data_IF_015503026112
#
_entry.id   IF_015503026112
#
_cell.length_a   1.000
_cell.length_b   1.000
_cell.length_c   1.000
_cell.angle_alpha   90.00
_cell.angle_beta   90.00
_cell.angle_gamma   90.00
#
_symmetry.space_group_name_H-M   'P 1'
#
loop_
_entity.id
_entity.type
_entity.pdbx_description
1 polymer ?
#
# COMPACT_ATOMS: atom_id res chain seq x y z
N UNK A 1 -14.59 74.98 -36.28
CA UNK A 1 -13.59 73.65 -36.07
C UNK A 1 -13.43 73.34 -34.92
N UNK A 2 -14.10 72.78 -33.88
CA UNK A 2 -13.78 72.01 -32.99
C UNK A 2 -12.49 70.87 -32.72
N UNK A 3 -11.54 71.12 -32.59
CA UNK A 3 -10.25 70.16 -31.95
C UNK A 3 -10.80 69.69 -30.80
N UNK A 4 -11.43 68.34 -30.95
CA UNK A 4 -11.31 67.61 -29.58
C UNK A 4 -9.68 66.91 -28.82
N UNK A 5 -9.12 67.54 -27.89
CA UNK A 5 -8.21 67.62 -27.39
C UNK A 5 -7.94 66.23 -26.21
N UNK A 6 -8.24 65.17 -26.99
CA UNK A 6 -7.83 63.88 -25.64
C UNK A 6 -6.83 64.48 -24.68
N UNK A 7 -6.94 63.96 -23.35
CA UNK A 7 -5.95 64.19 -22.24
C UNK A 7 -4.73 63.08 -22.41
N UNK A 8 -3.48 63.41 -22.48
CA UNK A 8 -2.22 62.89 -22.94
C UNK A 8 -2.50 61.45 -22.09
N UNK A 9 -3.28 61.53 -20.92
CA UNK A 9 -2.98 60.09 -20.05
C UNK A 9 -3.95 59.28 -20.92
N UNK A 10 -5.19 59.46 -21.61
CA UNK A 10 -5.64 58.66 -21.98
C UNK A 10 -5.23 58.05 -23.40
N UNK A 11 -4.08 58.48 -23.34
CA UNK A 11 -2.90 57.51 -24.57
C UNK A 11 -1.98 56.65 -24.02
N UNK A 12 -1.77 56.63 -23.20
CA UNK A 12 -1.02 55.68 -22.11
C UNK A 12 -1.98 54.52 -21.89
N UNK A 13 -3.41 54.88 -21.42
CA UNK A 13 -4.19 54.00 -20.78
C UNK A 13 -4.67 52.76 -21.78
N UNK A 14 -4.56 53.54 -23.32
CA UNK A 14 -4.96 52.22 -23.88
C UNK A 14 -4.18 51.17 -23.96
N UNK A 15 -2.90 51.49 -24.64
CA UNK A 15 -1.98 50.54 -24.93
C UNK A 15 -1.60 49.35 -23.63
N UNK A 16 -1.52 49.72 -22.23
CA UNK A 16 -1.86 49.40 -20.98
C UNK A 16 -2.89 48.33 -21.10
N UNK A 17 -3.89 48.72 -21.07
CA UNK A 17 -5.18 48.15 -21.04
C UNK A 17 -5.02 47.02 -21.91
N UNK A 18 -4.78 47.62 -23.02
CA UNK A 18 -4.42 46.37 -24.23
C UNK A 18 -3.33 45.36 -24.16
N UNK A 19 -2.37 45.54 -23.51
CA UNK A 19 -1.40 44.39 -22.94
C UNK A 19 -2.27 43.90 -21.58
N UNK A 20 -2.39 44.52 -20.78
CA UNK A 20 -3.34 43.69 -19.92
C UNK A 20 -4.03 42.34 -20.68
N UNK A 21 -5.18 43.25 -21.97
CA UNK A 21 -6.08 42.46 -22.44
C UNK A 21 -5.35 41.45 -23.09
N UNK A 22 -4.20 41.30 -23.83
CA UNK A 22 -3.59 40.14 -24.24
C UNK A 22 -2.61 39.32 -23.38
N UNK A 23 -2.27 39.95 -22.94
CA UNK A 23 -1.08 39.06 -21.24
C UNK A 23 -2.18 38.33 -20.66
N UNK A 24 -2.75 38.80 -20.31
CA UNK A 24 -3.98 37.67 -19.14
C UNK A 24 -4.36 36.64 -19.70
N UNK A 25 -5.23 36.48 -20.82
CA UNK A 25 -5.49 35.23 -21.67
C UNK A 25 -4.45 34.06 -21.73
N UNK A 26 -3.29 35.11 -22.05
CA UNK A 26 -1.63 34.11 -22.25
C UNK A 26 -1.38 33.61 -21.13
N UNK A 27 -1.35 34.16 -20.11
CA UNK A 27 -1.44 33.46 -18.49
C UNK A 27 -2.54 32.76 -18.08
N UNK A 28 -3.51 32.43 -18.94
CA UNK A 28 -4.69 31.11 -18.87
C UNK A 28 -3.96 29.95 -18.71
N UNK A 29 -2.84 28.99 -17.79
CA UNK A 29 -2.82 27.83 -18.18
C UNK A 29 -3.55 27.11 -17.78
N UNK A 30 -4.35 26.72 -19.25
CA UNK A 30 -4.97 25.35 -19.15
C UNK A 30 -4.96 24.52 -18.17
N UNK A 31 -5.87 23.86 -17.29
CA UNK A 31 -5.60 23.30 -16.96
C UNK A 31 -4.83 21.64 -17.03
N UNK A 32 -3.59 21.56 -16.89
CA UNK A 32 -3.30 20.53 -17.62
C UNK A 32 -3.79 19.14 -17.52
N UNK A 33 -4.14 18.60 -18.58
CA UNK A 33 -5.02 17.62 -18.55
C UNK A 33 -4.48 16.35 -18.06
N UNK A 34 -3.18 15.85 -18.03
CA UNK A 34 -2.28 15.54 -17.48
C UNK A 34 -2.63 15.87 -15.70
N UNK A 35 -2.39 16.64 -15.04
CA UNK A 35 -2.45 17.10 -13.61
C UNK A 35 -3.80 17.31 -13.71
N UNK A 36 -4.92 16.96 -13.78
CA UNK A 36 -5.98 17.10 -13.40
C UNK A 36 -6.67 15.54 -13.76
N UNK A 37 -5.98 14.56 -14.13
CA UNK A 37 -5.76 13.40 -14.26
C UNK A 37 -4.90 12.93 -13.14
N UNK A 38 -4.04 13.19 -12.97
CA UNK A 38 -3.11 13.01 -11.60
C UNK A 38 -3.29 12.83 -10.00
N UNK A 39 -4.39 14.51 -10.15
CA UNK A 39 -5.00 15.25 -9.10
C UNK A 39 -5.91 14.26 -8.53
N UNK A 40 -6.95 13.40 -9.83
CA UNK A 40 -7.78 12.46 -9.09
C UNK A 40 -7.11 11.61 -7.81
N UNK A 41 -8.26 11.06 -6.86
CA UNK A 41 -7.98 10.24 -6.15
C UNK A 41 -8.98 9.10 -7.09
N UNK A 42 -8.52 7.75 -6.52
CA UNK A 42 -9.19 6.83 -7.72
C UNK A 42 -9.57 5.40 -6.74
N UNK A 43 -10.62 4.85 -6.42
CA UNK A 43 -11.08 3.98 -6.31
C UNK A 43 -10.50 1.96 -6.57
N UNK A 44 -10.08 1.90 -6.23
CA UNK A 44 -9.44 -0.04 -6.39
C UNK A 44 -10.02 -1.04 -5.84
N UNK A 45 -11.00 -1.93 -5.96
CA UNK A 45 -11.49 -3.08 -5.36
C UNK A 45 -12.03 -2.21 -4.35
N UNK A 46 -12.15 -3.31 -3.14
CA UNK A 46 -12.21 -2.80 -1.82
C UNK A 46 -11.90 -2.18 -0.86
N UNK A 47 -10.71 -1.26 -1.79
CA UNK A 47 -10.40 0.16 -1.04
C UNK A 47 -10.80 1.22 -1.43
N UNK A 48 -12.01 1.62 -1.12
CA UNK A 48 -12.80 2.96 -0.95
C UNK A 48 -12.11 3.84 -0.80
N UNK A 49 -10.94 4.23 -0.68
CA UNK A 49 -10.25 5.50 -0.03
C UNK A 49 -9.36 5.97 -0.99
N UNK A 50 -9.72 7.63 -1.56
CA UNK A 50 -8.70 8.61 -1.40
C UNK A 50 -7.01 7.92 -2.26
N UNK A 51 -6.90 7.10 -2.72
CA UNK A 51 -6.15 6.68 -3.11
C UNK A 51 -5.29 7.45 -4.66
N UNK A 52 -4.19 7.58 -4.09
CA UNK A 52 -3.39 9.02 -4.88
C UNK A 52 -1.80 8.60 -4.81
N UNK A 53 -1.33 9.35 -5.33
CA UNK A 53 0.57 9.28 -5.20
C UNK A 53 1.07 8.54 -4.30
N UNK A 54 1.82 7.45 -4.40
CA UNK A 54 2.60 6.93 -5.45
C UNK A 54 1.87 6.09 -6.57
N UNK A 55 0.52 5.57 -5.91
CA UNK A 55 0.22 4.54 -6.50
C UNK A 55 -0.79 4.66 -7.83
N UNK A 56 -0.79 4.27 -8.89
CA UNK A 56 -1.16 4.30 -10.57
C UNK A 56 -1.93 2.62 -10.55
N UNK A 57 -2.68 2.84 -11.67
CA UNK A 57 -3.27 1.53 -11.84
C UNK A 57 -4.75 1.88 -12.08
N UNK A 58 -5.75 0.85 -12.36
CA UNK A 58 -7.39 0.98 -13.07
C UNK A 58 -6.63 2.34 -14.74
N UNK A 59 -7.82 1.91 -15.33
CA UNK A 59 -8.07 3.00 -16.76
C UNK A 59 -8.04 4.24 -16.26
N UNK A 60 -8.39 4.44 -15.21
CA UNK A 60 -8.52 6.12 -14.55
C UNK A 60 -7.39 6.71 -14.38
N UNK A 61 -6.09 6.33 -13.71
CA UNK A 61 -5.10 6.64 -13.37
C UNK A 61 -3.84 6.12 -14.31
N UNK A 62 -3.64 6.53 -15.05
CA UNK A 62 -2.41 6.04 -16.39
C UNK A 62 -1.24 5.96 -15.04
N UNK A 63 0.53 5.36 -15.93
CA UNK A 63 1.31 5.53 -15.23
C UNK A 63 2.18 6.21 -14.93
N UNK A 64 2.20 6.94 -15.72
CA UNK A 64 2.16 8.93 -15.69
C UNK A 64 2.07 9.67 -14.16
N UNK A 65 1.17 9.03 -13.75
CA UNK A 65 0.22 9.53 -12.20
C UNK A 65 1.57 9.27 -11.48
N UNK A 66 2.05 7.98 -11.27
CA UNK A 66 2.59 7.69 -10.07
C UNK A 66 4.08 7.03 -10.30
N UNK A 67 4.73 6.16 -9.67
CA UNK A 67 5.86 5.80 -9.20
C UNK A 67 5.92 4.58 -9.66
N UNK A 68 7.09 4.30 -10.57
CA UNK A 68 7.60 2.90 -10.72
C UNK A 68 7.52 1.80 -9.50
N UNK A 69 6.68 0.56 -9.48
CA UNK A 69 6.80 -0.55 -8.90
C UNK A 69 5.84 -0.02 -7.55
N UNK A 70 4.56 0.88 -7.79
CA UNK A 70 3.11 1.11 -7.49
C UNK A 70 2.19 0.95 -8.14
N UNK A 71 2.07 -0.52 -8.87
CA UNK A 71 1.09 -0.43 -9.43
C UNK A 71 0.55 -1.20 -8.67
N UNK A 72 -1.03 -0.48 -8.52
CA UNK A 72 -2.57 -1.34 -8.01
C UNK A 72 -2.71 -2.09 -9.12
N UNK A 73 -3.48 -3.73 -9.19
CA UNK A 73 -4.09 -4.41 -9.82
C UNK A 73 -5.16 -4.52 -9.62
N UNK A 74 -6.18 -3.56 -9.89
CA UNK A 74 -7.55 -3.30 -9.51
C UNK A 74 -8.32 -4.70 -10.07
N UNK A 75 -7.93 -5.24 -11.15
CA UNK A 75 -8.90 -6.05 -11.79
C UNK A 75 -9.66 -7.35 -11.69
N UNK A 76 -11.18 -7.07 -11.29
CA UNK A 76 -11.62 -8.23 -10.33
C UNK A 76 -13.09 -7.82 -10.03
N UNK A 77 -13.50 -8.91 -9.17
CA UNK A 77 -15.11 -8.11 -8.53
C UNK A 77 -14.47 -6.65 -7.92
N UNK A 78 -15.30 -5.97 -7.80
CA UNK A 78 -15.03 -4.43 -7.06
C UNK A 78 -14.98 -5.05 -5.75
N UNK A 79 -15.25 -6.18 -4.81
CA UNK A 79 -15.77 -6.80 -3.48
C UNK A 79 -14.13 -7.08 -3.25
N UNK A 80 -13.68 -7.17 -3.81
CA UNK A 80 -11.80 -7.99 -3.83
C UNK A 80 -11.18 -6.74 -3.59
N UNK A 81 -10.19 -6.97 -2.44
CA UNK A 81 -8.74 -6.06 -2.05
C UNK A 81 -7.83 -6.33 -3.72
N UNK A 82 -7.14 -5.12 -3.78
CA UNK A 82 -6.17 -4.70 -4.93
C UNK A 82 -4.82 -5.73 -4.40
N UNK A 83 -4.41 -6.19 -5.93
CA UNK A 83 -3.25 -6.98 -5.62
C UNK A 83 -1.83 -5.57 -6.22
N UNK A 84 -0.53 -6.12 -5.55
CA UNK A 84 0.51 -5.64 -5.90
C UNK A 84 1.77 -5.93 -5.93
N UNK A 85 2.57 -5.99 -6.93
CA UNK A 85 3.71 -7.42 -7.09
C UNK A 85 4.58 -6.54 -6.85
N UNK A 86 5.71 -7.23 -5.74
CA UNK A 86 6.29 -6.95 -5.22
C UNK A 86 7.69 -8.71 -5.38
N UNK A 87 8.72 -8.08 -6.45
CA UNK A 87 10.04 -9.05 -6.41
C UNK A 87 9.09 -10.65 -7.25
N UNK A 88 9.08 -11.47 -7.05
CA UNK A 88 8.36 -12.67 -7.20
C UNK A 88 7.39 -13.15 -6.80
N UNK A 89 6.69 -11.83 -6.08
CA UNK A 89 5.26 -12.17 -5.03
C UNK A 89 4.32 -11.27 -5.33
N UNK A 90 3.24 -11.94 -5.40
CA UNK A 90 1.67 -11.05 -5.26
C UNK A 90 0.84 -11.16 -3.94
N UNK A 91 0.89 -9.54 -3.35
CA UNK A 91 0.90 -9.18 -2.49
C UNK A 91 -1.09 -8.87 -2.42
N UNK A 92 -2.25 -9.03 -1.82
CA UNK A 92 -3.15 -8.50 -1.70
C UNK A 92 -2.93 -6.97 -0.54
N UNK A 93 -3.75 -6.19 -0.78
CA UNK A 93 -4.22 -5.14 0.10
C UNK A 93 -4.87 -4.68 1.06
N UNK A 94 -4.43 -4.88 2.14
CA UNK A 94 -5.41 -4.37 3.01
C UNK A 94 -6.06 -3.47 3.22
N UNK A 95 -4.85 -2.29 3.48
CA UNK A 95 -5.33 -1.22 3.64
C UNK A 95 -4.30 -0.01 2.91
N UNK A 96 -4.52 0.95 2.97
CA UNK A 96 -3.29 2.40 2.93
C UNK A 96 -3.97 3.43 3.88
N UNK A 97 -2.87 4.11 4.47
CA UNK A 97 -3.00 5.04 5.18
C UNK A 97 -1.65 6.00 4.42
N UNK A 98 -2.16 7.16 3.85
CA UNK A 98 -1.51 8.20 3.08
C UNK A 98 -0.78 9.00 4.09
N UNK A 99 -1.63 9.19 4.85
CA UNK A 99 -0.96 10.07 6.26
C UNK A 99 0.29 10.07 6.72
N UNK A 100 0.31 8.31 7.29
CA UNK A 100 1.13 7.36 7.80
C UNK A 100 2.23 7.23 6.92
N UNK A 101 2.22 7.09 5.13
CA UNK A 101 3.03 6.69 4.46
C UNK A 101 3.09 4.87 4.79
N UNK A 102 1.77 4.51 5.24
CA UNK A 102 1.98 3.10 5.02
C UNK A 102 1.19 2.24 4.35
N UNK A 103 1.48 1.17 4.02
CA UNK A 103 0.25 0.04 3.44
C UNK A 103 0.47 -1.34 4.22
N UNK A 104 -0.92 -1.76 4.38
CA UNK A 104 -0.88 -3.46 5.14
C UNK A 104 -0.97 -4.31 3.96
N UNK A 105 -0.71 -5.88 3.63
CA UNK A 105 0.00 -6.38 2.76
C UNK A 105 -0.37 -7.95 3.63
N UNK A 106 -1.08 -8.89 2.46
CA UNK A 106 -0.80 -10.10 2.82
C UNK A 106 -0.56 -10.95 1.02
N UNK A 107 0.43 -11.66 1.81
CA UNK A 107 0.73 -12.63 0.81
C UNK A 107 -0.74 -13.02 -0.49
N UNK A 108 -0.81 -13.39 -1.21
CA UNK A 108 -1.96 -13.96 -2.53
C UNK A 108 -2.57 -15.18 -2.12
N UNK A 109 -1.07 -16.10 -1.86
CA UNK A 109 -1.34 -17.81 -1.48
C UNK A 109 -1.69 -18.09 -0.26
N UNK A 110 -1.19 -16.81 0.71
CA UNK A 110 -1.39 -17.20 2.17
C UNK A 110 -2.88 -17.34 2.57
N UNK A 111 -3.89 -18.68 2.42
CA UNK A 111 -4.87 -18.71 3.07
C UNK A 111 -5.11 -18.69 4.20
N UNK A 112 -5.32 -17.31 4.79
CA UNK A 112 -5.33 -17.02 6.21
C UNK A 112 -6.81 -17.97 6.70
N UNK A 113 -8.02 -18.37 5.77
CA UNK A 113 -9.16 -19.01 6.11
C UNK A 113 -8.97 -20.41 6.74
N UNK A 114 -7.74 -20.73 6.14
CA UNK A 114 -7.52 -22.36 6.33
C UNK A 114 -6.36 -22.13 7.83
N UNK A 115 -6.49 -21.03 8.60
CA UNK A 115 -5.72 -20.98 9.74
C UNK A 115 -4.57 -21.08 9.52
N UNK A 116 -3.25 -20.65 10.64
CA UNK A 116 -1.95 -21.10 10.31
C UNK A 116 -1.35 -22.22 10.72
N UNK A 117 -2.18 -23.62 10.05
CA UNK A 117 -1.88 -24.37 9.75
C UNK A 117 -0.52 -25.08 8.95
N UNK A 118 0.14 -25.90 9.47
CA UNK A 118 1.33 -26.90 8.36
C UNK A 118 0.65 -27.13 6.93
N UNK A 119 0.01 -27.46 6.73
CA UNK A 119 -0.73 -27.56 5.01
C UNK A 119 -0.87 -26.46 4.73
N UNK A 120 -0.55 -25.15 5.05
CA UNK A 120 -0.04 -23.70 4.24
C UNK A 120 1.48 -23.83 4.25
N UNK A 121 1.72 -23.42 3.03
CA UNK A 121 3.11 -23.11 2.04
C UNK A 121 2.95 -21.72 3.06
N UNK A 122 4.53 -21.28 3.49
CA UNK A 122 4.73 -20.38 3.86
C UNK A 122 6.12 -19.98 3.16
N UNK A 123 5.34 -18.99 1.92
CA UNK A 123 6.69 -18.73 0.70
C UNK A 123 7.65 -17.65 1.67
N UNK A 124 8.50 -17.64 1.58
CA UNK A 124 9.61 -16.61 2.16
C UNK A 124 8.80 -15.35 1.32
N UNK A 125 8.40 -14.02 2.18
CA UNK A 125 7.80 -13.14 1.64
C UNK A 125 8.82 -11.77 1.34
N UNK A 126 9.59 -11.86 0.12
CA UNK A 126 10.13 -11.30 -0.07
C UNK A 126 9.99 -9.29 -0.66
N UNK A 127 9.71 -8.81 0.14
CA UNK A 127 9.79 -7.62 -0.43
C UNK A 127 10.77 -6.30 -1.19
N UNK A 128 10.48 -5.70 -1.96
CA UNK A 128 11.44 -4.68 -2.70
C UNK A 128 11.97 -3.54 -1.52
N UNK A 129 12.86 -3.99 -0.98
CA UNK A 129 13.70 -3.28 0.10
C UNK A 129 13.64 -1.38 -0.40
N UNK A 130 14.26 -1.33 -1.61
CA UNK A 130 14.23 -0.43 -2.62
C UNK A 130 13.10 0.63 -2.51
N UNK A 131 11.74 -0.10 -2.39
CA UNK A 131 10.63 1.25 -2.35
C UNK A 131 10.30 0.87 -1.33
N UNK A 132 9.98 -0.30 -0.47
CA UNK A 132 9.27 -0.18 0.80
C UNK A 132 10.62 -0.73 1.82
N UNK A 133 10.14 -0.64 3.52
CA UNK A 133 10.51 -0.76 4.45
C UNK A 133 9.50 -1.08 5.27
N UNK A 134 10.11 -1.59 6.37
CA UNK A 134 9.43 -2.79 7.14
C UNK A 134 8.66 -1.71 8.23
N UNK A 135 7.65 -1.41 8.79
CA UNK A 135 7.56 -0.30 9.95
C UNK A 135 7.69 -1.31 11.14
N UNK A 136 8.20 -0.23 12.22
CA UNK A 136 8.62 -0.29 13.76
C UNK A 136 7.93 -1.23 14.42
N UNK A 137 6.25 -1.26 13.89
CA UNK A 137 5.50 -2.47 14.02
C UNK A 137 5.76 -3.55 13.91
N UNK A 138 6.36 -3.64 12.60
CA UNK A 138 6.11 -5.14 12.24
C UNK A 138 7.57 -6.13 12.90
N UNK A 139 7.06 -7.16 13.12
CA UNK A 139 7.62 -8.21 14.13
C UNK A 139 8.00 -9.60 13.85
N UNK A 140 8.99 -10.41 14.13
CA UNK A 140 9.10 -11.80 13.65
C UNK A 140 8.21 -12.66 14.18
N UNK A 141 7.94 -13.08 13.25
CA UNK A 141 6.70 -14.79 14.06
C UNK A 141 7.16 -15.79 13.68
N UNK A 142 7.66 -16.59 14.71
CA UNK A 142 8.31 -18.03 14.05
C UNK A 142 6.99 -18.88 15.04
N UNK A 143 6.51 -20.09 13.86
CA UNK A 143 5.41 -20.98 14.52
C UNK A 143 6.07 -22.00 14.29
N UNK A 144 5.56 -23.18 15.22
CA UNK A 144 5.72 -24.65 15.65
C UNK A 144 5.41 -25.43 15.90
N UNK A 145 4.73 -26.26 14.95
CA UNK A 145 3.96 -27.76 15.24
C UNK A 145 4.76 -29.06 15.92
N UNK A 146 3.94 -29.57 16.25
CA UNK A 146 3.87 -31.15 16.41
C UNK A 146 5.48 -31.47 17.59
N UNK A 147 5.34 -30.08 18.43
CA UNK A 147 6.24 -30.39 19.19
C UNK A 147 6.00 -31.49 20.23
N UNK A 148 7.26 -32.36 20.73
CA UNK A 148 7.48 -33.23 21.81
C UNK A 148 7.16 -32.70 22.92
N UNK A 149 6.77 -33.24 23.96
CA UNK A 149 6.30 -32.54 25.75
C UNK A 149 5.62 -31.39 25.29
N UNK A 150 4.73 -32.14 26.57
CA UNK A 150 3.60 -30.94 26.67
C UNK A 150 3.69 -29.43 26.57
N UNK A 151 2.83 -28.81 25.85
CA UNK A 151 2.46 -27.35 25.85
C UNK A 151 2.56 -26.40 27.02
N UNK A 152 2.29 -27.25 28.36
CA UNK A 152 1.88 -26.39 29.72
C UNK A 152 3.30 -25.46 30.09
N UNK A 153 4.40 -25.06 29.06
CA UNK A 153 5.90 -23.90 30.06
C UNK A 153 5.92 -22.98 28.33
N UNK A 154 5.21 -22.87 27.31
CA UNK A 154 5.77 -21.71 26.11
C UNK A 154 4.97 -21.45 25.91
N UNK A 155 4.20 -21.06 26.92
CA UNK A 155 3.21 -19.77 26.88
C UNK A 155 1.49 -19.71 26.41
N UNK A 156 0.68 -18.34 26.35
CA UNK A 156 -0.33 -18.20 26.14
C UNK A 156 -0.34 -18.30 24.57
N UNK A 157 0.61 -18.56 23.75
CA UNK A 157 0.08 -18.15 22.07
C UNK A 157 0.34 -19.95 20.95
N UNK A 158 -0.66 -20.69 21.95
CA UNK A 158 -1.32 -21.94 21.55
C UNK A 158 -2.31 -21.92 20.58
N UNK A 159 -2.31 -22.57 19.77
CA UNK A 159 -3.66 -22.80 18.86
C UNK A 159 -3.78 -24.38 18.47
N UNK A 160 -4.53 -24.97 17.52
CA UNK A 160 -4.57 -26.13 17.41
C UNK A 160 -5.42 -26.48 15.94
N UNK A 161 -4.81 -27.16 14.99
CA UNK A 161 -5.29 -27.38 13.54
C UNK A 161 -5.61 -28.35 13.14
N UNK A 162 -7.43 -28.19 12.40
CA UNK A 162 -7.35 -30.19 11.47
C UNK A 162 -6.64 -30.27 10.70
N UNK A 163 -6.72 -31.81 11.16
CA UNK A 163 -5.38 -32.36 9.75
C UNK A 163 -6.32 -34.08 9.77
N UNK A 164 -5.96 -34.63 8.66
CA UNK A 164 -6.27 -35.78 8.14
C UNK A 164 -6.84 -36.59 9.10
N UNK A 165 -5.37 -36.66 10.01
CA UNK A 165 -4.47 -38.05 10.97
C UNK A 165 -5.12 -37.62 12.41
N UNK A 166 -6.23 -36.22 12.58
CA UNK A 166 -6.55 -35.59 14.41
C UNK A 166 -6.34 -34.05 14.12
N UNK A 167 -5.78 -33.76 15.18
CA UNK A 167 -5.63 -32.49 15.50
C UNK A 167 -4.56 -32.21 15.68
N UNK A 168 -3.55 -31.41 15.34
CA UNK A 168 -2.08 -30.72 15.43
C UNK A 168 -2.15 -29.47 15.90
N UNK A 169 -1.44 -29.75 17.32
CA UNK A 169 -1.22 -28.55 18.02
C UNK A 169 0.04 -27.75 17.52
N UNK A 170 -0.07 -26.69 17.48
CA UNK A 170 1.24 -25.81 17.37
C UNK A 170 1.25 -24.61 18.48
N UNK A 171 2.47 -23.62 18.56
CA UNK A 171 2.66 -22.14 19.18
C UNK A 171 3.65 -21.48 18.33
N UNK A 172 3.08 -20.24 18.69
CA UNK A 172 4.18 -19.40 17.85
C UNK A 172 4.54 -18.18 18.73
N UNK A 173 5.56 -17.63 18.13
CA UNK A 173 6.60 -16.73 19.27
C UNK A 173 6.84 -15.11 18.62
N UNK A 174 6.51 -14.35 19.00
CA UNK A 174 7.21 -12.80 18.53
C UNK A 174 8.73 -12.59 18.84
N UNK A 175 9.82 -12.17 17.87
CA UNK A 175 10.54 -11.99 17.82
C UNK A 175 11.51 -12.51 18.80
N UNK A 176 12.02 -13.39 18.29
CA UNK A 176 13.26 -14.49 18.18
C UNK A 176 13.19 -14.80 19.68
N UNK A 177 12.24 -14.59 20.31
CA UNK A 177 12.26 -15.26 21.89
C UNK A 177 13.09 -16.74 22.40
N UNK A 178 14.27 -16.71 22.07
CA UNK A 178 15.29 -17.65 21.87
C UNK A 178 16.02 -18.43 23.28
N UNK A 179 15.62 -17.09 24.13
CA UNK A 179 16.59 -17.73 25.52
C UNK A 179 16.12 -18.30 26.33
N UNK A 180 14.83 -18.60 26.49
CA UNK A 180 14.42 -19.22 28.32
C UNK A 180 13.03 -20.72 27.98
N UNK A 181 12.57 -20.60 27.32
CA UNK A 181 11.69 -21.70 26.59
C UNK A 181 11.92 -22.86 25.55
N UNK A 182 12.92 -23.32 25.22
CA UNK A 182 13.84 -24.18 23.79
C UNK A 182 14.78 -24.89 24.97
N UNK A 183 15.64 -24.35 25.82
CA UNK A 183 16.86 -24.82 26.68
C UNK A 183 16.68 -25.29 27.83
N UNK A 184 15.40 -25.40 28.32
CA UNK A 184 15.21 -26.49 29.77
C UNK A 184 14.37 -27.70 28.93
N UNK A 185 14.72 -28.10 27.78
CA UNK A 185 14.67 -29.38 27.13
C UNK A 185 15.22 -30.56 26.50
N UNK A 186 16.62 -29.99 26.40
CA UNK A 186 17.71 -30.73 25.79
C UNK A 186 18.51 -31.48 27.15
N UNK A 187 18.00 -32.08 28.37
CA UNK A 187 18.45 -32.68 29.00
C UNK A 187 17.46 -33.49 30.09
N UNK A 188 17.18 -34.28 29.18
CA UNK A 188 16.68 -35.82 30.15
C UNK A 188 17.13 -36.92 29.21
N UNK A 189 17.55 -37.55 29.76
CA UNK A 189 18.23 -39.14 29.60
C UNK A 189 17.48 -39.71 27.41
#
# INVERSE_FOLDING_TARGET
>A
MSKSILPAHILHCVPTILCFLIAVPASYSDVDERYALCSRQFNCGKLSLDIGYPFWGDILRPQYCGRRGFYLNCYGNPSRSPTIDMENESFQVLGIDGGRQTMTITPVGLNLLGGYCPSVEWPETIINHTLFSYSETVRNLSIFFNCSGGFTSVGKNNFSCPSEDGVINGFYTIDDARGSLLENRSSSS
#
